data_IF_218083492054
#
_entry.id   IF_218083492054
#
_cell.length_a   1.000
_cell.length_b   1.000
_cell.length_c   1.000
_cell.angle_alpha   90.00
_cell.angle_beta   90.00
_cell.angle_gamma   90.00
#
_symmetry.space_group_name_H-M   'P 1'
#
loop_
_entity.id
_entity.type
_entity.pdbx_description
1 polymer ?
#
# COMPACT_ATOMS: atom_id res chain seq x y z
N UNK A 1 -29.66 34.07 3.53
CA UNK A 1 -28.45 33.58 4.82
C UNK A 1 -28.81 32.47 5.53
N UNK A 2 -29.65 32.15 6.32
CA UNK A 2 -29.72 31.26 6.98
C UNK A 2 -30.14 29.62 6.43
N UNK A 3 -30.80 29.60 5.26
CA UNK A 3 -30.94 28.24 4.06
C UNK A 3 -29.89 28.22 3.37
N UNK A 4 -28.88 28.88 3.17
CA UNK A 4 -27.63 29.19 2.77
C UNK A 4 -26.34 28.23 3.58
N UNK A 5 -26.33 28.92 4.63
CA UNK A 5 -26.00 28.12 5.72
C UNK A 5 -26.00 26.35 6.53
N UNK A 6 -27.56 26.66 6.49
CA UNK A 6 -28.09 25.30 6.63
C UNK A 6 -27.85 24.21 5.64
N UNK A 7 -27.72 24.43 4.39
CA UNK A 7 -27.91 23.49 3.37
C UNK A 7 -25.94 23.48 2.96
N UNK A 8 -25.07 24.52 3.32
CA UNK A 8 -23.88 24.09 2.96
C UNK A 8 -23.29 23.10 4.63
N UNK A 9 -23.55 23.43 5.74
CA UNK A 9 -23.47 23.10 7.01
C UNK A 9 -23.41 21.10 6.89
N UNK A 10 -24.60 20.80 6.51
CA UNK A 10 -25.35 19.62 6.42
C UNK A 10 -25.00 18.48 5.29
N UNK A 11 -24.32 19.78 3.53
CA UNK A 11 -23.28 18.68 2.94
C UNK A 11 -21.94 18.83 3.40
N UNK A 12 -21.55 19.62 4.08
CA UNK A 12 -19.73 19.50 4.58
C UNK A 12 -19.82 18.50 5.55
N UNK A 13 -21.00 18.36 6.46
CA UNK A 13 -20.75 16.99 7.45
C UNK A 13 -21.05 15.84 6.71
N UNK A 14 -21.79 15.78 5.45
CA UNK A 14 -22.31 14.65 5.05
C UNK A 14 -21.27 14.49 4.08
N UNK A 15 -20.26 15.09 3.62
CA UNK A 15 -19.40 14.49 2.98
C UNK A 15 -17.59 14.14 3.97
N UNK A 16 -17.73 15.14 5.12
CA UNK A 16 -16.93 14.67 6.27
C UNK A 16 -17.15 13.46 6.43
N UNK A 17 -18.31 12.87 6.67
CA UNK A 17 -18.87 11.72 7.53
C UNK A 17 -18.50 10.65 6.35
N UNK A 18 -18.81 10.76 4.80
CA UNK A 18 -18.55 9.93 4.05
C UNK A 18 -16.89 9.55 3.29
N UNK A 19 -16.71 10.47 3.18
CA UNK A 19 -15.03 10.50 2.99
C UNK A 19 -14.04 10.90 3.73
N UNK A 20 -14.37 11.22 5.37
CA UNK A 20 -12.98 11.01 5.77
C UNK A 20 -13.31 10.54 7.21
N UNK A 21 -14.70 10.72 8.18
CA UNK A 21 -14.50 9.69 9.41
C UNK A 21 -15.96 9.12 9.52
N UNK A 22 -15.96 7.78 8.65
CA UNK A 22 -17.29 7.25 8.82
C UNK A 22 -17.60 6.64 10.22
N UNK A 23 -18.57 7.12 10.99
CA UNK A 23 -18.76 6.50 12.30
C UNK A 23 -19.22 5.50 12.18
N UNK A 24 -20.23 5.30 11.01
CA UNK A 24 -21.00 4.02 11.04
C UNK A 24 -20.40 2.38 10.66
N UNK A 25 -19.28 2.93 10.04
CA UNK A 25 -18.18 1.87 9.59
C UNK A 25 -16.77 1.62 10.69
N UNK A 26 -17.76 0.63 11.77
CA UNK A 26 -16.50 -0.15 12.25
C UNK A 26 -15.01 -0.56 11.96
N UNK A 27 -14.03 0.09 11.81
CA UNK A 27 -12.61 -0.73 11.37
C UNK A 27 -11.71 -0.98 12.82
N UNK A 28 -11.21 -2.28 12.76
CA UNK A 28 -10.35 -3.04 13.61
C UNK A 28 -9.41 -2.04 13.72
N UNK A 29 -8.81 -1.79 15.00
CA UNK A 29 -8.20 -1.29 14.94
C UNK A 29 -6.54 -1.78 15.77
N UNK A 30 -5.75 -2.12 14.69
CA UNK A 30 -4.60 -3.24 15.52
C UNK A 30 -3.82 -2.05 16.13
N UNK A 31 -2.61 -2.24 17.37
CA UNK A 31 -2.09 -1.71 18.01
C UNK A 31 -0.75 -2.62 17.13
N UNK A 32 0.50 -1.11 17.27
CA UNK A 32 1.62 -1.92 17.20
C UNK A 32 2.79 -0.45 18.00
N UNK A 33 3.43 -1.31 19.07
CA UNK A 33 4.78 -0.70 19.39
C UNK A 33 5.08 0.45 18.77
N UNK A 34 5.41 1.56 19.51
CA UNK A 34 6.01 2.84 18.70
C UNK A 34 7.12 2.49 18.41
N UNK A 35 8.07 1.34 19.02
CA UNK A 35 9.33 1.40 18.59
C UNK A 35 9.97 0.51 17.19
N UNK A 36 9.05 -0.64 17.36
CA UNK A 36 8.88 -1.14 15.88
C UNK A 36 7.95 -0.78 14.91
N UNK A 37 7.01 0.28 15.19
CA UNK A 37 6.72 1.76 14.35
C UNK A 37 7.68 2.01 13.51
N UNK A 38 8.66 2.77 14.35
CA UNK A 38 9.74 3.48 13.65
C UNK A 38 10.48 2.82 12.76
N UNK A 39 10.69 1.36 12.95
CA UNK A 39 11.47 0.44 11.96
C UNK A 39 11.03 0.08 10.61
N UNK A 40 9.08 -0.10 10.88
CA UNK A 40 8.71 -0.23 9.99
C UNK A 40 8.56 0.62 8.79
N UNK A 41 8.42 2.47 9.27
CA UNK A 41 8.63 3.62 8.97
C UNK A 41 9.60 3.97 8.10
N UNK A 42 11.04 3.00 8.67
CA UNK A 42 12.10 3.56 8.32
C UNK A 42 13.19 2.97 6.83
N UNK A 43 12.11 3.06 6.24
CA UNK A 43 12.30 2.08 4.95
C UNK A 43 13.82 2.08 4.66
N UNK A 44 14.46 3.25 4.69
CA UNK A 44 15.84 3.47 4.57
C UNK A 44 16.77 3.16 4.90
N UNK A 45 16.87 2.59 5.82
CA UNK A 45 17.63 2.20 6.96
C UNK A 45 17.19 0.33 6.97
N UNK A 46 16.04 -0.09 6.86
CA UNK A 46 16.13 -1.40 7.19
C UNK A 46 15.34 -2.63 5.96
N UNK A 47 14.94 -1.65 4.59
CA UNK A 47 14.33 -2.58 4.00
C UNK A 47 14.91 -3.95 3.35
N UNK A 48 16.54 -3.33 3.19
CA UNK A 48 17.57 -4.34 2.54
C UNK A 48 17.68 -5.62 3.71
N UNK A 49 17.33 -5.26 4.80
CA UNK A 49 17.58 -6.47 5.98
C UNK A 49 16.17 -7.00 6.12
N UNK A 50 15.16 -6.32 6.07
CA UNK A 50 13.86 -6.56 5.87
C UNK A 50 13.75 -7.98 4.60
N UNK A 51 14.36 -7.46 3.76
CA UNK A 51 13.89 -7.69 2.51
C UNK A 51 15.17 -9.65 2.31
N UNK A 52 15.89 -9.73 3.48
CA UNK A 52 16.76 -11.24 3.27
C UNK A 52 15.85 -11.77 4.23
N UNK A 53 15.42 -11.15 5.28
CA UNK A 53 14.77 -11.92 6.46
C UNK A 53 13.09 -12.34 5.77
N UNK A 54 12.62 -11.61 4.63
CA UNK A 54 11.52 -11.82 3.59
C UNK A 54 11.76 -13.59 2.91
N UNK A 55 12.75 -13.01 2.50
CA UNK A 55 13.56 -14.47 1.65
C UNK A 55 13.83 -15.66 2.35
N UNK A 56 14.42 -15.51 3.80
CA UNK A 56 14.38 -16.59 4.24
C UNK A 56 13.35 -17.44 4.81
N UNK A 57 11.96 -16.55 5.31
CA UNK A 57 11.08 -17.28 6.05
C UNK A 57 9.76 -17.23 5.42
N UNK A 58 9.80 -16.18 4.44
CA UNK A 58 8.14 -16.05 3.82
C UNK A 58 8.43 -16.49 2.13
N UNK A 59 9.33 -16.25 1.51
CA UNK A 59 9.62 -16.91 0.16
C UNK A 59 9.19 -18.14 -0.26
N UNK A 60 9.28 -19.27 0.86
CA UNK A 60 8.91 -20.19 0.35
C UNK A 60 7.45 -20.49 -0.14
N UNK A 61 6.42 -19.96 0.35
CA UNK A 61 5.25 -19.82 -0.03
C UNK A 61 4.67 -18.26 -0.79
N UNK A 62 5.26 -17.51 -0.78
CA UNK A 62 4.69 -16.30 -1.06
C UNK A 62 5.26 -15.17 -1.52
N UNK A 63 4.87 -14.68 -3.04
CA UNK A 63 5.67 -13.83 -4.00
C UNK A 63 5.46 -12.22 -4.03
N UNK A 64 6.79 -11.54 -4.00
CA UNK A 64 6.62 -10.32 -3.88
C UNK A 64 6.97 -9.68 -5.50
N UNK A 65 6.22 -9.96 -6.67
CA UNK A 65 6.46 -9.86 -8.20
C UNK A 65 6.75 -8.36 -8.18
N UNK A 66 6.22 -7.28 -8.13
CA UNK A 66 6.79 -6.03 -7.89
C UNK A 66 8.53 -5.67 -7.47
N UNK A 67 8.99 -6.75 -6.80
CA UNK A 67 10.76 -6.64 -6.71
C UNK A 67 10.90 -7.76 -6.72
N UNK A 68 10.14 -8.60 -8.17
CA UNK A 68 11.00 -9.78 -8.65
C UNK A 68 11.41 -10.99 -7.90
N UNK A 69 10.60 -10.75 -6.77
CA UNK A 69 10.89 -12.25 -5.79
C UNK A 69 9.86 -13.01 -5.90
N UNK A 70 9.85 -14.42 -6.49
CA UNK A 70 8.75 -15.42 -6.66
C UNK A 70 9.20 -16.26 -5.34
N UNK A 71 7.83 -16.73 -5.35
CA UNK A 71 8.21 -18.07 -4.59
C UNK A 71 9.64 -19.38 -4.53
N UNK A 72 10.08 -19.41 -3.71
CA UNK A 72 11.03 -20.75 -3.80
C UNK A 72 11.40 -21.15 -5.05
N UNK A 73 10.37 -22.36 -5.23
CA UNK A 73 10.84 -22.87 -6.60
C UNK A 73 10.41 -22.87 -7.86
N UNK A 74 10.30 -21.46 -8.03
CA UNK A 74 10.02 -20.52 -9.03
C UNK A 74 11.26 -19.83 -8.98
N UNK A 75 12.09 -19.43 -8.14
CA UNK A 75 12.96 -18.60 -7.74
C UNK A 75 14.28 -19.26 -8.21
N UNK A 76 14.25 -20.74 -8.14
CA UNK A 76 14.90 -22.08 -8.52
C UNK A 76 15.10 -22.31 -10.07
N UNK A 77 14.04 -22.32 -10.36
CA UNK A 77 13.65 -22.23 -12.04
C UNK A 77 13.97 -21.71 -13.16
N UNK A 78 15.28 -22.71 -13.72
CA UNK A 78 16.34 -21.99 -14.74
C UNK A 78 14.82 -21.46 -16.01
N UNK A 79 13.98 -21.84 -15.93
CA UNK A 79 12.90 -20.98 -17.02
C UNK A 79 12.27 -19.35 -16.33
N UNK A 80 12.80 -18.88 -15.49
CA UNK A 80 12.78 -17.97 -14.92
C UNK A 80 13.40 -16.86 -15.28
N UNK A 81 14.47 -17.24 -15.61
CA UNK A 81 15.49 -16.41 -16.47
C UNK A 81 15.45 -15.64 -17.56
N UNK A 82 15.31 -17.11 -18.49
CA UNK A 82 14.55 -17.12 -19.81
C UNK A 82 13.67 -16.32 -20.28
N UNK A 83 12.46 -16.66 -18.88
CA UNK A 83 11.19 -15.54 -19.22
C UNK A 83 11.60 -13.88 -18.50
N UNK A 84 12.55 -13.75 -17.81
CA UNK A 84 12.88 -12.47 -17.65
C UNK A 84 13.60 -11.84 -18.27
N UNK A 85 14.16 -12.56 -19.12
CA UNK A 85 14.97 -12.05 -20.54
C UNK A 85 13.92 -11.05 -21.31
N UNK A 86 12.94 -12.16 -21.63
CA UNK A 86 11.97 -11.98 -22.73
C UNK A 86 10.69 -11.04 -22.09
N UNK A 87 10.26 -10.75 -20.82
CA UNK A 87 9.23 -10.13 -20.87
C UNK A 87 9.56 -8.87 -19.55
N UNK A 88 10.80 -9.05 -19.45
CA UNK A 88 11.58 -8.36 -18.09
C UNK A 88 11.66 -8.98 -16.96
N UNK A 89 12.46 -7.81 -16.15
CA UNK A 89 12.62 -8.62 -14.86
C UNK A 89 10.74 -8.79 -13.69
N UNK A 90 10.14 -8.08 -14.19
CA UNK A 90 8.60 -8.06 -13.74
C UNK A 90 7.99 -9.22 -14.44
N UNK A 91 7.70 -10.27 -14.29
CA UNK A 91 6.78 -11.10 -14.91
C UNK A 91 5.31 -10.26 -14.95
N UNK A 92 4.97 -10.69 -16.13
CA UNK A 92 3.53 -10.62 -16.27
C UNK A 92 2.87 -11.74 -15.56
N UNK A 93 1.56 -11.26 -15.10
CA UNK A 93 0.99 -12.33 -14.00
C UNK A 93 0.24 -13.48 -14.81
N UNK A 94 -0.63 -13.18 -15.74
CA UNK A 94 -0.78 -14.61 -16.72
C UNK A 94 0.24 -15.68 -17.25
N UNK A 95 1.64 -14.72 -17.71
CA UNK A 95 3.09 -15.52 -17.90
C UNK A 95 3.61 -16.37 -16.56
N UNK A 96 3.21 -15.29 -15.55
CA UNK A 96 3.82 -16.33 -14.30
C UNK A 96 2.97 -17.28 -13.72
N UNK A 97 1.26 -17.31 -13.67
CA UNK A 97 0.38 -18.22 -13.50
C UNK A 97 0.31 -19.20 -14.20
N UNK A 98 0.77 -19.17 -15.95
CA UNK A 98 0.37 -20.34 -16.49
C UNK A 98 1.98 -21.25 -16.38
N UNK A 99 2.87 -20.20 -16.54
CA UNK A 99 3.97 -21.12 -16.75
C UNK A 99 4.31 -22.69 -15.08
N UNK A 100 4.12 -21.12 -14.50
CA UNK A 100 4.47 -22.23 -13.15
C UNK A 100 3.09 -23.04 -12.03
N UNK A 101 2.65 -22.35 -12.94
CA UNK A 101 1.42 -23.38 -12.57
C UNK A 101 1.21 -25.07 -11.69
N UNK A 102 2.36 -25.69 -11.97
CA UNK A 102 2.09 -26.83 -10.84
C UNK A 102 3.38 -26.64 -9.52
N UNK A 103 3.71 -25.59 -9.79
CA UNK A 103 4.48 -24.94 -8.27
C UNK A 103 3.66 -24.09 -7.45
N UNK A 104 2.34 -23.24 -7.97
CA UNK A 104 1.25 -22.78 -7.46
C UNK A 104 -0.03 -23.88 -7.08
N UNK A 105 -0.24 -25.10 -7.50
CA UNK A 105 -1.25 -25.67 -7.30
C UNK A 105 -0.12 -26.31 -6.17
N UNK A 106 0.56 -27.24 -6.35
CA UNK A 106 1.23 -27.96 -5.76
C UNK A 106 1.34 -26.97 -4.08
N UNK A 107 0.90 -25.58 -3.51
CA UNK A 107 0.86 -24.47 -2.42
C UNK A 107 -0.80 -24.44 -2.31
N UNK A 108 -1.45 -24.67 -3.22
CA UNK A 108 -2.95 -24.99 -2.96
C UNK A 108 -3.36 -25.86 -2.48
N UNK A 109 -2.78 -27.16 -2.58
CA UNK A 109 -3.19 -28.45 -2.26
C UNK A 109 -2.62 -28.70 -0.87
N UNK A 110 -1.18 -27.98 -0.47
CA UNK A 110 -1.09 -28.10 1.07
C UNK A 110 -1.77 -27.01 1.91
N UNK A 111 -2.17 -25.80 0.99
CA UNK A 111 -3.37 -24.45 1.86
C UNK A 111 -4.31 -24.37 1.66
N UNK A 112 -4.88 -25.20 1.07
CA UNK A 112 -6.13 -25.20 0.67
C UNK A 112 -6.71 -23.90 -0.86
N UNK A 113 -5.20 -22.81 -0.33
CA UNK A 113 -5.31 -21.49 -1.49
C UNK A 113 -3.96 -21.06 -2.03
N UNK A 114 -3.79 -20.78 -3.20
CA UNK A 114 -2.69 -20.44 -3.12
C UNK A 114 -2.17 -19.12 -2.21
N UNK A 115 -0.66 -19.73 -1.71
CA UNK A 115 -0.58 -17.87 -1.35
C UNK A 115 -1.00 -16.56 -2.20
N UNK A 116 -1.41 -14.99 -1.12
CA UNK A 116 -1.23 -14.36 -1.83
C UNK A 116 -0.11 -13.33 -1.90
N UNK A 117 -0.07 -12.96 -3.22
CA UNK A 117 1.41 -11.88 -3.87
C UNK A 117 1.15 -10.74 -3.27
N UNK A 118 2.17 -10.61 -2.42
CA UNK A 118 2.19 -9.44 -1.20
C UNK A 118 2.89 -7.84 -1.65
N UNK A 119 2.74 -7.82 -3.14
CA UNK A 119 3.72 -6.63 -3.82
C UNK A 119 2.73 -5.47 -3.48
N UNK A 120 1.34 -5.87 -3.09
CA UNK A 120 0.30 -3.94 -2.59
C UNK A 120 -0.11 -4.55 -1.23
N UNK A 121 0.47 -5.71 -0.57
CA UNK A 121 -0.57 -5.72 0.88
C UNK A 121 -0.20 -4.61 1.54
N UNK A 122 0.99 -3.91 2.10
CA UNK A 122 1.08 -2.75 2.47
C UNK A 122 -0.24 -1.86 2.72
N UNK A 123 -0.31 -1.76 1.11
CA UNK A 123 -1.53 -0.67 1.29
C UNK A 123 -2.71 -1.39 1.65
N UNK A 124 -2.52 -2.03 1.02
CA UNK A 124 -4.27 -3.04 1.37
C UNK A 124 -4.90 -3.12 3.01
N UNK A 125 -3.30 -3.32 3.73
CA UNK A 125 -3.61 -3.81 4.82
C UNK A 125 -3.36 -2.63 6.15
N UNK A 126 -1.92 -1.85 6.38
CA UNK A 126 -1.01 -1.05 6.41
C UNK A 126 -0.30 -1.69 7.28
N UNK A 127 0.61 -1.42 8.46
CA UNK A 127 1.67 -2.03 8.94
C UNK A 127 1.14 -2.21 10.49
N UNK A 128 0.13 -2.26 11.22
CA UNK A 128 -0.53 -2.34 12.51
C UNK A 128 -1.42 -3.91 12.20
N UNK A 129 -1.61 -3.64 10.63
CA UNK A 129 -2.47 -5.17 11.18
C UNK A 129 -1.19 -6.08 10.35
N UNK A 130 -0.55 -6.03 9.63
CA UNK A 130 0.64 -6.92 9.12
C UNK A 130 1.71 -7.15 10.20
N UNK A 131 2.15 -6.46 10.88
CA UNK A 131 2.50 -6.72 12.36
C UNK A 131 1.69 -7.48 12.92
N UNK A 132 0.52 -7.59 13.35
CA UNK A 132 0.14 -8.74 14.40
C UNK A 132 -0.52 -9.99 13.52
N UNK A 133 -0.79 -9.64 12.41
CA UNK A 133 -1.02 -10.64 11.39
C UNK A 133 0.56 -11.58 11.02
N UNK A 134 1.11 -11.44 10.60
CA UNK A 134 2.81 -11.96 10.52
C UNK A 134 3.22 -12.57 11.81
N UNK A 135 2.88 -12.08 12.89
CA UNK A 135 3.27 -12.60 14.56
C UNK A 135 2.51 -13.59 14.95
N UNK A 136 1.17 -13.51 14.52
CA UNK A 136 -0.07 -14.20 14.93
C UNK A 136 -0.89 -14.16 14.06
N UNK A 137 -0.85 -15.16 13.05
CA UNK A 137 -1.99 -15.17 11.93
C UNK A 137 -3.42 -16.07 12.70
N UNK A 138 -3.30 -16.84 13.32
CA UNK A 138 -4.48 -17.47 13.66
C UNK A 138 -5.42 -16.43 15.07
N UNK A 139 -4.63 -15.24 15.74
CA UNK A 139 -5.17 -14.45 16.47
C UNK A 139 -5.88 -13.38 15.35
N UNK A 140 -5.50 -13.42 14.02
CA UNK A 140 -5.82 -12.33 13.70
C UNK A 140 -7.15 -12.89 12.60
N UNK A 141 -6.77 -13.92 12.07
CA UNK A 141 -7.34 -14.78 10.95
C UNK A 141 -7.77 -15.99 11.50
N UNK A 142 -8.41 -16.25 12.29
CA UNK A 142 -8.97 -17.81 13.35
C UNK A 142 -9.14 -18.54 11.23
N UNK A 143 -8.47 -19.82 11.69
CA UNK A 143 -8.83 -21.19 10.92
C UNK A 143 -7.24 -20.59 9.30
N UNK A 144 -6.86 -19.81 9.31
CA UNK A 144 -5.75 -19.35 8.46
C UNK A 144 -5.00 -20.59 8.15
N UNK A 145 -4.74 -21.08 6.99
CA UNK A 145 -3.51 -22.19 6.65
C UNK A 145 -2.11 -21.50 6.81
N UNK A 146 -2.06 -20.04 6.97
CA UNK A 146 -0.30 -19.11 6.88
C UNK A 146 -0.14 -19.93 8.41
N UNK A 147 0.78 -20.68 8.82
CA UNK A 147 1.68 -20.94 9.89
C UNK A 147 2.48 -20.05 10.70
N UNK A 148 2.39 -19.68 11.76
CA UNK A 148 3.14 -18.99 12.75
C UNK A 148 4.44 -18.67 12.58
N UNK A 149 4.99 -18.19 11.57
CA UNK A 149 6.39 -18.47 10.96
C UNK A 149 7.37 -17.36 11.68
N UNK A 150 6.61 -15.98 12.42
CA UNK A 150 7.53 -15.10 12.65
C UNK A 150 6.83 -14.69 14.47
N UNK A 151 6.60 -15.76 14.97
CA UNK A 151 6.05 -15.73 16.69
C UNK A 151 7.48 -15.14 17.60
N UNK A 152 7.46 -14.18 18.39
CA UNK A 152 8.27 -13.60 18.95
C UNK A 152 9.61 -13.20 18.64
N UNK A 153 9.30 -13.13 17.14
CA UNK A 153 10.05 -12.13 16.34
C UNK A 153 9.79 -10.32 16.23
N UNK A 154 9.24 -9.51 16.63
CA UNK A 154 8.71 -8.48 16.69
C UNK A 154 9.52 -7.66 15.52
N UNK A 155 10.87 -7.27 16.14
CA UNK A 155 11.20 -6.39 15.48
C UNK A 155 11.74 -6.92 13.90
N UNK A 156 11.98 -8.32 13.66
CA UNK A 156 12.11 -8.50 12.58
C UNK A 156 10.84 -8.39 11.55
N UNK A 157 9.95 -8.62 12.16
CA UNK A 157 8.62 -8.87 11.47
C UNK A 157 8.51 -7.07 11.31
N UNK A 158 8.41 -6.02 12.09
CA UNK A 158 8.86 -4.77 11.51
C UNK A 158 10.09 -4.24 10.35
N UNK A 159 11.16 -5.16 10.06
CA UNK A 159 12.09 -4.56 9.16
C UNK A 159 11.06 -5.73 7.65
N UNK A 160 10.59 -6.99 8.10
CA UNK A 160 10.18 -7.03 6.89
C UNK A 160 8.49 -6.17 6.57
N UNK A 161 8.49 -5.94 7.22
CA UNK A 161 7.08 -4.98 6.95
C UNK A 161 7.73 -3.71 6.30
N UNK A 162 8.81 -2.74 6.77
CA UNK A 162 10.02 -1.73 6.19
C UNK A 162 9.75 -2.06 4.96
N UNK A 163 10.33 -3.46 4.32
CA UNK A 163 10.70 -4.33 3.00
C UNK A 163 9.47 -3.93 2.14
N UNK A 164 7.93 -4.80 2.75
CA UNK A 164 7.23 -4.77 1.90
C UNK A 164 6.36 -3.34 1.43
N UNK A 165 6.59 -2.36 2.44
CA UNK A 165 6.43 -0.63 2.52
C UNK A 165 7.20 -0.43 1.27
N UNK A 166 8.64 -0.26 1.22
CA UNK A 166 9.57 0.24 0.43
C UNK A 166 9.16 -0.52 -1.34
N UNK A 167 8.43 -1.62 -1.19
CA UNK A 167 7.98 -2.44 -2.81
C UNK A 167 6.54 -1.54 -2.77
N UNK A 168 5.57 -1.62 -2.00
CA UNK A 168 4.82 -1.16 -2.16
C UNK A 168 4.34 1.12 -2.18
N UNK A 169 4.95 1.38 -1.74
CA UNK A 169 5.19 2.79 -2.00
C UNK A 169 6.27 3.70 -2.30
N UNK A 170 6.41 4.75 -2.84
CA UNK A 170 6.99 5.74 -3.17
C UNK A 170 8.41 5.96 -2.66
N UNK A 171 9.47 6.00 -3.02
CA UNK A 171 10.81 5.99 -2.07
C UNK A 171 10.82 7.66 -1.05
N UNK A 172 10.77 7.95 0.04
CA UNK A 172 10.72 9.39 1.08
C UNK A 172 11.17 10.17 0.00
N UNK A 173 12.07 10.62 -0.82
CA UNK A 173 12.84 11.53 -1.70
C UNK A 173 11.62 11.76 -2.57
N UNK A 174 10.94 11.04 -3.16
CA UNK A 174 9.75 10.94 -4.35
C UNK A 174 8.66 11.25 -3.74
N UNK A 175 8.10 11.00 -2.71
CA UNK A 175 7.08 11.36 -1.87
C UNK A 175 7.38 12.69 -1.42
N UNK A 176 8.07 13.42 -1.11
CA UNK A 176 8.34 14.54 -0.90
C UNK A 176 8.39 15.11 -2.03
N UNK A 177 8.97 15.42 -3.39
CA UNK A 177 8.51 16.15 -4.22
C UNK A 177 7.44 15.89 -4.54
N UNK A 178 6.49 14.89 -4.30
CA UNK A 178 5.06 15.09 -4.45
C UNK A 178 4.31 15.90 -3.67
N UNK A 179 4.96 15.79 -2.66
CA UNK A 179 3.60 16.96 -1.39
C UNK A 179 3.89 17.90 -2.08
N UNK A 180 5.14 18.64 -2.45
CA UNK A 180 5.89 19.68 -3.06
C UNK A 180 4.85 20.33 -3.89
N UNK A 181 5.14 19.49 -4.93
CA UNK A 181 4.25 19.70 -6.39
C UNK A 181 2.89 19.81 -6.04
N UNK A 182 2.24 19.01 -4.86
CA UNK A 182 0.66 19.38 -5.06
C UNK A 182 0.31 20.33 -4.13
N UNK A 183 1.22 21.09 -3.30
CA UNK A 183 0.96 22.11 -2.44
C UNK A 183 0.97 23.09 -3.89
N UNK A 184 1.84 23.14 -4.71
CA UNK A 184 2.30 24.02 -5.77
C UNK A 184 1.23 24.49 -6.24
N UNK A 185 0.99 23.33 -7.04
CA UNK A 185 -0.81 23.19 -7.88
C UNK A 185 -1.46 23.71 -6.83
N UNK A 186 -2.12 23.53 -5.70
CA UNK A 186 -3.34 23.94 -5.56
C UNK A 186 -3.06 25.11 -5.05
N UNK A 187 -1.94 26.05 -4.85
CA UNK A 187 -1.67 27.39 -4.55
C UNK A 187 -1.77 28.08 -5.93
N UNK A 188 -1.14 27.72 -7.14
CA UNK A 188 -1.52 28.01 -8.55
C UNK A 188 -3.21 28.08 -8.94
N UNK A 189 -3.54 27.12 -8.58
CA UNK A 189 -5.10 26.89 -9.03
C UNK A 189 -5.98 27.90 -8.03
N UNK A 190 -5.59 28.15 -6.74
CA UNK A 190 -6.22 29.64 -5.67
C UNK A 190 -6.01 30.53 -6.63
N UNK A 191 -4.73 30.81 -6.98
CA UNK A 191 -4.38 31.97 -7.09
C UNK A 191 -4.83 32.59 -8.63
N UNK A 192 -4.60 31.74 -9.45
CA UNK A 192 -5.69 31.94 -10.76
C UNK A 192 -7.04 31.92 -10.86
N UNK A 193 -8.07 30.66 -9.55
CA UNK A 193 -9.12 31.25 -9.34
C UNK A 193 -9.69 33.01 -9.00
N UNK A 194 -9.06 33.11 -7.81
CA UNK A 194 -8.84 34.81 -7.86
C UNK A 194 -8.51 35.84 -8.55
N UNK A 195 -7.54 35.57 -9.51
CA UNK A 195 -7.24 36.25 -10.78
C UNK A 195 -8.44 36.25 -11.95
N UNK A 196 -9.15 35.40 -12.22
CA UNK A 196 -10.33 35.07 -12.81
C UNK A 196 -11.43 35.64 -12.10
N UNK A 197 -11.84 35.89 -11.06
CA UNK A 197 -12.66 36.47 -10.26
C UNK A 197 -12.32 37.86 -10.33
N UNK A 198 -11.43 38.60 -9.83
CA UNK A 198 -11.09 40.14 -9.95
C UNK A 198 -10.97 40.24 -11.51
N UNK A 199 -10.60 39.89 -12.85
CA UNK A 199 -10.58 39.72 -14.25
C UNK A 199 -12.77 39.64 -14.24
N UNK A 200 -13.11 39.03 -13.85
CA UNK A 200 -14.32 38.87 -14.38
C UNK A 200 -15.25 40.25 -13.70
N UNK A 201 -14.78 40.92 -12.42
CA UNK A 201 -15.27 41.53 -11.74
C UNK A 201 -14.78 43.40 -12.96
N UNK A 202 -13.61 43.12 -13.29
CA UNK A 202 -13.57 44.53 -14.34
C UNK A 202 -14.20 44.35 -14.97
N UNK A 203 -14.44 43.33 -16.05
CA UNK A 203 -14.94 43.51 -17.27
C UNK A 203 -16.76 43.39 -17.03
N UNK A 204 -17.19 43.39 -16.01
CA UNK A 204 -18.60 43.59 -16.06
C UNK A 204 -19.13 44.98 -15.77
N UNK A 205 -18.15 45.55 -14.86
CA UNK A 205 -18.08 46.62 -15.14
C UNK A 205 -17.75 47.87 -16.09
N UNK A 206 -16.74 47.34 -17.15
CA UNK A 206 -17.20 48.10 -18.29
C UNK A 206 -17.80 47.59 -19.18
N UNK A 207 -18.61 47.11 -19.23
CA UNK A 207 -20.09 47.04 -19.72
C UNK A 207 -20.91 47.11 -19.01
N UNK A 208 -20.97 47.74 -17.90
CA UNK A 208 -22.15 48.70 -17.24
C UNK A 208 -23.03 47.44 -16.65
N UNK A 209 -22.75 46.48 -16.33
CA UNK A 209 -23.56 45.57 -15.31
C UNK A 209 -22.76 45.61 -14.16
N UNK A 210 -23.43 45.98 -13.27
CA UNK A 210 -22.98 46.18 -11.73
C UNK A 210 -23.51 44.24 -10.91
#
# INVERSE_FOLDING_TARGET
MIKAIFFTAITVVFFYTIWINNIFAPHERYEMPAQHAKIADDVKSYAKEGKQLFEQNCQSCHSVRYDAVYIASVQANPKLKTLQEKYGKVLPRNVYESVFHEDLMSLKESFGKVPPDLSTIYIVKGKEYLYNFILDPQKVLPGTSMPAVMTGRPEETAKIIAYLKSVAEPSPEEKGKRVLMGVGTIAYLIVMGVLLWIYRGRILKRMGLH
#
